data_IF_805045305260
#
_entry.id   IF_805045305260
#
_cell.length_a   1.000
_cell.length_b   1.000
_cell.length_c   1.000
_cell.angle_alpha   90.00
_cell.angle_beta   90.00
_cell.angle_gamma   90.00
#
_symmetry.space_group_name_H-M   'P 1'
#
loop_
_entity.id
_entity.type
_entity.pdbx_description
1 polymer ?
#
# COMPACT_ATOMS: atom_id res chain seq x y z
N UNK A 1 9.32 -17.80 4.37
CA UNK A 1 8.54 -18.34 4.41
C UNK A 1 8.56 -18.93 5.76
N UNK A 2 9.71 -20.00 5.84
CA UNK A 2 9.91 -20.47 6.84
C UNK A 2 9.68 -20.21 8.20
N UNK A 3 10.29 -19.12 8.61
CA UNK A 3 9.66 -18.25 9.92
C UNK A 3 8.51 -18.39 9.97
N UNK A 4 7.43 -18.04 9.21
CA UNK A 4 6.23 -17.99 9.05
C UNK A 4 5.20 -19.26 9.35
N UNK A 5 5.85 -20.05 8.81
CA UNK A 5 5.26 -21.35 8.75
C UNK A 5 5.44 -21.78 10.21
N UNK A 6 6.71 -22.19 10.95
CA UNK A 6 7.01 -22.30 12.37
C UNK A 6 6.03 -21.10 13.40
N UNK A 7 5.85 -19.91 13.36
CA UNK A 7 4.42 -19.23 14.08
C UNK A 7 3.30 -19.95 13.47
N UNK A 8 2.75 -20.46 12.56
CA UNK A 8 1.62 -20.57 12.40
C UNK A 8 1.34 -22.13 12.91
N UNK A 9 2.50 -22.98 12.47
CA UNK A 9 2.55 -24.28 13.62
C UNK A 9 2.17 -24.28 14.72
N UNK A 10 3.42 -23.64 15.59
CA UNK A 10 2.77 -23.22 16.47
C UNK A 10 1.51 -22.94 17.35
N UNK A 11 0.56 -21.75 16.25
CA UNK A 11 -0.08 -21.24 16.91
C UNK A 11 -1.63 -22.83 16.66
N UNK A 12 -1.61 -23.28 15.57
CA UNK A 12 -2.44 -24.39 15.28
C UNK A 12 -2.54 -25.68 16.46
N UNK A 13 -0.78 -26.04 17.03
CA UNK A 13 -0.64 -26.77 17.57
C UNK A 13 -1.36 -26.49 19.60
N UNK A 14 -1.38 -25.19 19.71
CA UNK A 14 -2.16 -24.23 20.38
C UNK A 14 -3.61 -23.99 20.63
N UNK A 15 -4.41 -24.66 19.67
CA UNK A 15 -5.40 -25.02 19.38
C UNK A 15 -5.56 -22.83 18.62
N UNK A 16 -5.08 -22.29 18.79
CA UNK A 16 -5.19 -20.51 18.41
C UNK A 16 -5.35 -20.66 16.95
N UNK A 17 -7.03 -20.24 16.35
CA UNK A 17 -6.99 -19.99 15.28
C UNK A 17 -6.37 -18.71 14.43
N UNK A 18 -5.96 -18.79 13.41
CA UNK A 18 -5.19 -17.56 12.29
C UNK A 18 -6.27 -17.48 11.39
N UNK A 19 -7.24 -16.55 10.93
CA UNK A 19 -7.26 -16.39 9.44
C UNK A 19 -6.24 -15.00 8.35
N UNK A 20 -6.11 -14.31 9.22
CA UNK A 20 -5.00 -13.31 8.45
C UNK A 20 -3.94 -13.33 8.89
N UNK A 21 -2.79 -13.34 8.20
CA UNK A 21 -1.10 -12.77 8.04
C UNK A 21 -0.51 -11.61 7.54
N UNK A 22 -0.82 -10.38 8.62
CA UNK A 22 -0.14 -9.15 7.84
C UNK A 22 1.44 -9.50 7.30
N UNK A 23 1.67 -9.43 5.98
CA UNK A 23 2.70 -9.12 6.08
C UNK A 23 3.64 -7.94 5.81
N UNK A 24 4.62 -7.60 6.42
CA UNK A 24 5.12 -6.63 6.66
C UNK A 24 6.16 -6.56 5.40
N UNK A 25 6.37 -5.27 4.89
CA UNK A 25 7.26 -4.84 3.76
C UNK A 25 8.29 -5.20 3.68
N UNK A 26 8.92 -6.78 4.60
CA UNK A 26 10.24 -7.13 4.41
C UNK A 26 10.22 -8.28 3.39
N UNK A 27 8.85 -8.90 3.08
CA UNK A 27 8.96 -9.25 1.50
C UNK A 27 9.57 -8.96 0.51
N UNK A 28 9.34 -7.89 0.28
CA UNK A 28 9.41 -7.08 -1.01
C UNK A 28 11.07 -5.79 -0.81
N UNK A 29 12.27 -6.29 0.08
CA UNK A 29 13.56 -6.15 -0.16
C UNK A 29 14.18 -6.82 -1.27
N UNK A 30 15.41 -6.07 -1.39
CA UNK A 30 16.26 -5.85 -2.24
C UNK A 30 17.28 -7.00 -1.84
N UNK A 31 17.85 -8.27 -2.42
CA UNK A 31 18.58 -9.50 -2.11
C UNK A 31 19.69 -9.04 -1.43
N UNK A 32 19.92 -7.54 -2.10
CA UNK A 32 21.72 -7.24 -1.31
C UNK A 32 21.70 -6.11 -0.67
N UNK A 33 20.77 -4.97 -0.80
CA UNK A 33 20.84 -3.70 0.12
C UNK A 33 19.57 -3.95 1.26
N UNK A 34 19.15 -5.12 1.09
CA UNK A 34 17.85 -5.07 2.31
C UNK A 34 16.64 -3.82 2.12
N UNK A 35 16.16 -2.91 0.99
CA UNK A 35 15.74 -1.50 0.66
C UNK A 35 14.57 -2.33 0.40
N UNK A 36 13.39 -1.32 0.77
CA UNK A 36 12.16 -2.15 -0.04
C UNK A 36 11.95 -1.65 -1.19
N UNK A 37 11.20 -2.36 -1.93
CA UNK A 37 10.67 -2.23 -3.32
C UNK A 37 9.53 -3.02 -3.92
N UNK A 38 8.47 -1.81 -3.73
CA UNK A 38 7.14 -2.73 -3.38
C UNK A 38 6.77 -3.17 -5.04
N UNK A 39 5.94 -4.52 -5.13
CA UNK A 39 5.80 -4.92 -6.18
C UNK A 39 7.05 -6.27 -6.51
N UNK A 40 8.16 -6.10 -6.08
CA UNK A 40 9.03 -7.09 -6.01
C UNK A 40 8.90 -8.00 -4.70
N UNK A 41 9.72 -9.02 -5.16
CA UNK A 41 9.34 -10.65 -3.77
C UNK A 41 11.01 -10.75 -3.90
N UNK A 42 11.46 -10.68 -2.29
CA UNK A 42 12.39 -11.71 -2.19
C UNK A 42 12.59 -12.97 -2.56
N UNK A 43 13.41 -13.33 -3.12
CA UNK A 43 13.27 -14.71 -3.51
C UNK A 43 13.96 -15.69 -2.22
N UNK A 44 15.52 -14.92 -1.88
CA UNK A 44 15.96 -15.90 -0.80
C UNK A 44 15.18 -15.80 0.23
N UNK A 45 14.21 -15.18 0.52
CA UNK A 45 12.99 -15.18 1.70
C UNK A 45 11.73 -15.71 1.33
N UNK A 46 11.36 -15.44 0.23
CA UNK A 46 10.33 -16.66 -0.52
C UNK A 46 10.92 -16.91 -1.89
N UNK A 47 11.21 -17.69 -1.73
CA UNK A 47 11.31 -18.44 -3.14
C UNK A 47 10.99 -19.06 -4.15
N UNK A 48 9.41 -19.26 -3.99
CA UNK A 48 8.50 -19.54 -4.55
C UNK A 48 6.82 -18.50 -4.04
N UNK A 49 6.52 -17.04 -4.17
CA UNK A 49 5.34 -16.60 -3.19
C UNK A 49 4.63 -17.05 -3.69
N UNK A 50 3.92 -17.11 -4.94
CA UNK A 50 2.72 -18.10 -5.22
C UNK A 50 2.42 -19.59 -4.49
N UNK A 51 3.50 -20.27 -4.40
CA UNK A 51 3.44 -21.81 -3.56
C UNK A 51 3.21 -21.37 -2.13
N UNK A 52 3.82 -19.96 -1.73
CA UNK A 52 3.94 -19.52 -0.07
C UNK A 52 2.01 -19.46 0.02
N UNK A 53 1.61 -18.38 -0.87
CA UNK A 53 0.12 -17.76 -0.72
C UNK A 53 -0.73 -19.20 -0.82
N UNK A 54 -0.12 -20.35 -2.36
CA UNK A 54 -1.67 -21.39 -1.70
C UNK A 54 -1.48 -22.57 -0.69
N UNK A 55 0.00 -21.91 0.35
CA UNK A 55 -0.15 -23.09 1.20
C UNK A 55 -0.74 -22.71 2.51
N UNK A 56 -0.87 -21.20 2.13
CA UNK A 56 -1.52 -20.24 3.38
C UNK A 56 -2.77 -20.31 3.36
N UNK A 57 -2.94 -20.05 2.05
CA UNK A 57 -4.76 -20.20 1.45
C UNK A 57 -5.65 -21.86 1.95
N UNK A 58 -4.81 -22.91 1.87
CA UNK A 58 -4.75 -24.07 1.69
C UNK A 58 -5.44 -24.38 3.30
N UNK A 59 -4.74 -23.56 4.21
CA UNK A 59 -4.61 -23.42 5.68
C UNK A 59 -5.80 -22.78 6.40
N UNK A 60 -6.50 -22.15 4.98
CA UNK A 60 -7.67 -20.65 5.74
C UNK A 60 -7.22 -19.52 6.06
N UNK A 61 -6.20 -19.27 5.76
CA UNK A 61 -4.92 -18.11 6.19
C UNK A 61 -4.84 -17.51 5.11
N UNK A 62 -5.30 -15.93 4.92
CA UNK A 62 -5.31 -14.83 4.27
C UNK A 62 -4.14 -14.45 3.92
N UNK A 63 -2.68 -13.71 3.07
CA UNK A 63 -2.15 -13.37 3.56
C UNK A 63 -2.28 -11.81 2.73
N UNK A 64 -1.57 -10.91 3.56
CA UNK A 64 -2.14 -9.36 3.70
C UNK A 64 -0.77 -8.63 3.49
N UNK A 65 -0.24 -8.33 2.10
CA UNK A 65 0.94 -7.84 1.87
C UNK A 65 0.81 -6.49 2.00
N UNK A 66 2.08 -5.76 2.45
CA UNK A 66 2.24 -4.04 2.83
C UNK A 66 2.80 -3.73 1.35
N UNK A 67 2.29 -2.45 0.96
CA UNK A 67 2.03 -1.55 -0.16
C UNK A 67 2.86 -0.47 0.35
N UNK A 68 3.51 0.54 -0.28
CA UNK A 68 4.29 1.11 -0.21
C UNK A 68 4.17 2.43 -1.68
N UNK A 69 4.08 3.42 -1.67
CA UNK A 69 4.05 4.45 -2.98
C UNK A 69 5.28 5.27 -3.22
N UNK A 70 6.32 4.97 -2.04
CA UNK A 70 7.18 5.28 -2.08
C UNK A 70 8.54 4.84 -2.95
N UNK A 71 8.77 5.49 -3.83
CA UNK A 71 9.45 4.54 -5.20
C UNK A 71 11.16 4.91 -5.07
N UNK A 72 12.07 4.13 -4.42
CA UNK A 72 13.60 4.16 -4.62
C UNK A 72 14.17 4.17 -5.80
N UNK A 73 15.29 4.81 -6.02
CA UNK A 73 15.86 5.10 -6.76
C UNK A 73 16.61 3.61 -7.85
N UNK A 74 16.57 2.56 -7.13
CA UNK A 74 17.43 1.44 -7.44
C UNK A 74 16.38 0.48 -7.59
N UNK A 75 14.92 1.05 -7.57
CA UNK A 75 13.85 -0.08 -7.42
C UNK A 75 13.61 -0.64 -9.35
N UNK A 76 13.86 -2.20 -9.46
CA UNK A 76 13.86 -3.05 -10.08
C UNK A 76 12.51 -2.28 -11.34
N UNK A 77 11.37 -1.82 -11.22
CA UNK A 77 10.88 -1.63 -12.68
C UNK A 77 11.21 0.10 -12.58
N UNK A 78 12.04 0.66 -12.22
CA UNK A 78 12.25 2.27 -12.44
C UNK A 78 12.26 2.52 -13.97
N UNK A 79 12.92 1.94 -14.76
CA UNK A 79 12.56 2.20 -16.21
C UNK A 79 11.29 2.49 -16.88
N UNK A 80 10.21 1.33 -16.24
CA UNK A 80 8.69 1.60 -16.78
C UNK A 80 8.28 2.64 -16.01
N UNK A 81 8.06 2.69 -14.97
CA UNK A 81 8.09 3.99 -14.13
C UNK A 81 8.46 5.42 -14.51
N UNK A 82 9.34 5.42 -15.19
CA UNK A 82 10.12 6.50 -16.02
C UNK A 82 9.37 6.69 -17.52
N UNK A 83 9.26 5.80 -17.80
CA UNK A 83 8.97 5.89 -19.47
C UNK A 83 7.52 5.67 -19.36
N UNK A 84 6.38 5.74 -18.41
CA UNK A 84 5.00 6.10 -18.15
C UNK A 84 4.54 7.00 -17.49
N UNK A 85 5.80 7.80 -17.10
CA UNK A 85 5.92 9.13 -16.67
C UNK A 85 4.45 9.54 -15.39
N UNK A 86 4.63 8.27 -14.25
CA UNK A 86 3.73 8.18 -13.30
C UNK A 86 4.31 9.28 -11.79
N UNK A 87 4.72 9.59 -12.11
CA UNK A 87 5.72 10.68 -10.59
C UNK A 87 4.97 12.07 -10.97
N UNK A 88 4.52 12.35 -9.40
CA UNK A 88 4.18 13.79 -8.90
C UNK A 88 5.59 14.55 -9.22
N UNK A 89 5.27 15.40 -10.27
CA UNK A 89 6.70 16.24 -10.29
C UNK A 89 7.06 17.52 -9.12
N UNK A 90 8.17 17.94 -10.16
CA UNK A 90 8.80 19.15 -9.47
C UNK A 90 7.66 20.52 -9.46
N UNK A 91 8.08 21.48 -8.71
CA UNK A 91 6.96 22.62 -9.47
C UNK A 91 6.78 23.43 -10.31
N UNK A 92 7.98 23.25 -10.44
CA UNK A 92 7.98 23.76 -11.89
C UNK A 92 7.50 22.15 -13.38
N UNK A 93 7.05 21.56 -12.71
CA UNK A 93 6.68 20.44 -13.90
C UNK A 93 7.60 19.16 -15.04
N UNK A 94 9.19 19.67 -14.29
CA UNK A 94 10.02 19.02 -15.35
C UNK A 94 10.51 17.58 -14.90
N UNK A 95 10.49 17.48 -13.63
CA UNK A 95 11.17 16.75 -13.71
C UNK A 95 10.57 15.98 -11.82
N UNK A 96 10.54 14.36 -12.02
CA UNK A 96 10.19 13.41 -10.45
C UNK A 96 10.93 14.73 -9.59
N UNK A 97 9.60 14.68 -8.34
CA UNK A 97 9.78 14.95 -7.23
C UNK A 97 10.69 13.97 -6.80
N UNK A 98 11.45 14.32 -5.63
CA UNK A 98 12.14 13.18 -5.33
C UNK A 98 11.74 14.04 -3.61
N UNK A 99 11.56 12.80 -3.01
CA UNK A 99 11.65 13.93 -1.03
C UNK A 99 11.42 12.57 -0.23
N UNK A 100 11.46 12.34 0.86
CA UNK A 100 12.38 11.88 2.27
C UNK A 100 11.00 11.65 3.06
N UNK A 101 10.96 9.96 2.74
CA UNK A 101 10.24 9.00 3.87
C UNK A 101 10.47 8.08 4.24
N UNK A 102 9.80 7.21 5.47
CA UNK A 102 10.34 6.09 6.27
C UNK A 102 11.47 5.31 4.80
N UNK A 103 10.90 5.04 4.27
CA UNK A 103 11.60 3.84 3.09
C UNK A 103 13.57 4.36 2.63
N UNK A 104 13.68 5.75 2.91
CA UNK A 104 14.51 6.15 2.12
C UNK A 104 14.20 7.77 1.57
N UNK A 105 14.84 8.26 0.41
CA UNK A 105 15.31 9.29 -0.84
C UNK A 105 14.10 8.75 -2.04
N UNK A 106 13.23 9.15 -2.20
CA UNK A 106 12.63 8.45 -3.41
C UNK A 106 11.56 9.33 -3.91
N UNK A 107 11.02 9.06 -5.15
CA UNK A 107 9.57 9.33 -5.97
C UNK A 107 8.30 8.38 -5.55
N UNK A 108 7.02 9.50 -5.55
CA UNK A 108 6.10 8.78 -5.50
C UNK A 108 5.10 8.47 -6.31
N UNK A 109 4.39 7.87 -7.02
CA UNK A 109 3.12 7.65 -7.69
C UNK A 109 2.36 9.01 -7.78
N UNK A 110 1.79 9.43 -8.75
CA UNK A 110 0.76 10.30 -8.73
C UNK A 110 -0.80 9.59 -9.04
N UNK A 111 -1.45 9.26 -8.17
CA UNK A 111 -2.37 8.45 -7.62
C UNK A 111 -3.92 9.37 -9.04
N UNK A 112 -3.13 11.03 -9.36
CA UNK A 112 -4.42 12.00 -9.40
C UNK A 112 -4.42 11.62 -11.03
N UNK A 113 -3.42 11.26 -11.80
CA UNK A 113 -3.41 10.86 -13.02
C UNK A 113 -3.78 9.44 -13.80
N UNK A 114 -4.18 9.54 -14.55
CA UNK A 114 -4.48 7.61 -15.25
C UNK A 114 -3.24 6.79 -15.56
N UNK A 115 -2.11 7.46 -16.02
CA UNK A 115 -0.76 6.74 -16.33
C UNK A 115 0.02 6.40 -14.85
N UNK A 116 -0.40 7.02 -13.45
CA UNK A 116 0.10 6.13 -12.39
C UNK A 116 -0.83 5.38 -11.49
N UNK A 117 -2.08 5.73 -11.77
CA UNK A 117 -3.02 4.20 -11.43
C UNK A 117 -2.99 3.44 -11.78
N UNK A 118 -2.91 3.03 -13.32
CA UNK A 118 -2.45 2.06 -14.50
C UNK A 118 -1.52 1.29 -14.51
N UNK A 119 -0.67 2.21 -14.23
CA UNK A 119 0.74 1.23 -13.81
C UNK A 119 0.77 0.52 -12.59
N UNK A 120 0.28 1.78 -11.52
CA UNK A 120 0.04 0.64 -10.41
C UNK A 120 -0.92 -0.60 -10.06
N UNK A 121 -2.13 -0.30 -11.06
CA UNK A 121 -3.18 -1.21 -11.17
C UNK A 121 -2.36 -2.65 -11.87
N UNK A 122 -1.99 -2.91 -12.88
CA UNK A 122 -0.69 -3.52 -13.43
C UNK A 122 0.07 -4.24 -12.77
N UNK A 123 1.03 -3.81 -11.75
CA UNK A 123 1.74 -4.25 -10.94
C UNK A 123 0.99 -4.64 -9.49
N UNK A 124 -0.02 -4.60 -8.94
CA UNK A 124 -0.83 -5.30 -7.98
C UNK A 124 -1.12 -6.10 -8.91
N UNK A 125 -1.68 -5.99 -9.83
CA UNK A 125 -2.13 -7.29 -10.30
C UNK A 125 -1.56 -8.49 -10.33
N UNK A 126 -0.36 -8.06 -11.52
CA UNK A 126 0.50 -9.20 -11.53
C UNK A 126 1.41 -9.36 -10.28
N UNK A 127 2.07 -8.87 -9.68
CA UNK A 127 2.97 -9.47 -8.81
C UNK A 127 1.93 -9.53 -7.19
N UNK A 128 1.05 -9.13 -6.92
CA UNK A 128 0.31 -9.25 -5.37
C UNK A 128 -0.72 -10.18 -5.66
N UNK A 129 -1.76 -9.72 -6.00
CA UNK A 129 -2.93 -10.41 -6.29
C UNK A 129 -3.00 -11.47 -7.24
N UNK A 130 -2.34 -12.08 -8.30
CA UNK A 130 -2.59 -13.45 -9.00
C UNK A 130 -1.75 -14.11 -7.92
N UNK A 131 -0.97 -13.73 -6.82
CA UNK A 131 0.11 -15.18 -5.99
C UNK A 131 -1.57 -15.69 -5.08
N UNK A 132 -2.42 -14.83 -4.97
CA UNK A 132 -3.84 -15.17 -4.41
C UNK A 132 -4.14 -14.45 -2.94
N UNK A 133 -3.69 -13.39 -3.13
CA UNK A 133 -4.65 -12.75 -1.67
C UNK A 133 -5.55 -11.57 -2.66
N UNK A 134 -6.60 -11.41 -1.80
CA UNK A 134 -7.87 -11.01 -1.88
C UNK A 134 -7.88 -9.41 -0.86
N UNK A 135 -6.52 -9.11 -0.52
CA UNK A 135 -6.87 -8.26 0.59
C UNK A 135 -5.80 -7.41 0.22
N UNK A 136 -5.52 -5.68 0.18
CA UNK A 136 -4.58 -5.02 -0.20
C UNK A 136 -4.66 -4.10 1.16
N UNK A 137 -3.25 -4.10 1.48
CA UNK A 137 -3.05 -3.29 2.85
C UNK A 137 -1.60 -2.07 1.99
N UNK A 138 -2.57 -0.61 2.00
CA UNK A 138 -1.86 0.70 1.58
C UNK A 138 -1.19 1.36 2.48
N UNK A 139 0.27 1.11 2.65
CA UNK A 139 0.74 2.12 3.67
C UNK A 139 1.75 2.94 3.22
N UNK A 140 1.79 3.95 4.03
CA UNK A 140 2.34 5.50 3.75
C UNK A 140 1.38 5.81 2.19
N UNK A 141 0.39 6.01 2.60
CA UNK A 141 -0.23 6.46 1.53
C UNK A 141 -0.96 7.69 1.51
N UNK A 142 -0.18 8.56 2.32
CA UNK A 142 -0.67 9.83 2.95
C UNK A 142 0.50 11.01 2.52
N UNK A 143 1.28 10.21 1.53
CA UNK A 143 2.23 11.15 0.50
C UNK A 143 3.16 11.85 1.68
N UNK A 144 3.59 11.52 2.52
CA UNK A 144 4.57 12.42 3.60
C UNK A 144 5.87 12.65 3.26
N UNK A 145 6.71 11.80 2.54
CA UNK A 145 7.68 12.24 1.69
C UNK A 145 7.77 13.52 0.21
N UNK A 146 6.16 13.93 0.07
CA UNK A 146 6.21 15.18 -0.57
C UNK A 146 6.11 16.59 0.19
N UNK A 147 7.16 17.38 0.72
CA UNK A 147 6.30 18.55 1.78
C UNK A 147 6.48 19.50 0.63
N UNK A 148 6.79 19.57 -0.05
CA UNK A 148 6.80 20.31 -1.15
C UNK A 148 5.08 21.16 -1.83
N UNK A 149 4.46 22.30 -0.97
CA UNK A 149 3.07 22.37 -1.48
C UNK A 149 2.94 22.46 -3.06
N UNK A 150 3.63 23.04 -3.97
CA UNK A 150 3.86 23.54 -5.45
C UNK A 150 4.17 22.38 -6.02
N UNK A 151 4.36 21.00 -5.38
CA UNK A 151 4.71 19.85 -6.68
C UNK A 151 3.31 19.57 -7.24
N UNK A 152 3.84 19.32 -8.81
CA UNK A 152 2.48 19.20 -9.57
C UNK A 152 2.32 17.94 -10.03
N UNK A 153 1.26 17.85 -9.75
CA UNK A 153 0.21 16.63 -9.63
C UNK A 153 -0.53 16.51 -11.46
N UNK A 154 -0.91 15.38 -11.95
CA UNK A 154 -1.46 15.61 -13.31
C UNK A 154 -3.07 15.83 -13.23
N UNK A 155 -3.43 15.12 -12.29
CA UNK A 155 -5.17 15.54 -11.93
C UNK A 155 -6.14 15.84 -13.13
N UNK A 156 -6.31 14.32 -13.63
CA UNK A 156 -6.59 14.00 -15.06
C UNK A 156 -6.24 15.01 -16.34
N UNK A 157 -4.90 15.13 -16.26
CA UNK A 157 -4.94 16.09 -17.37
C UNK A 157 -4.92 17.79 -16.76
N UNK A 158 -5.71 18.03 -15.61
CA UNK A 158 -6.23 19.37 -15.54
C UNK A 158 -5.11 20.29 -14.58
N UNK A 159 -3.97 19.52 -14.05
CA UNK A 159 -3.20 19.91 -13.52
C UNK A 159 -3.65 20.56 -11.80
N UNK A 160 -2.82 20.24 -10.68
CA UNK A 160 -2.91 20.97 -9.78
C UNK A 160 -1.41 20.26 -8.70
N UNK A 161 -1.22 21.41 -7.78
CA UNK A 161 -0.94 21.08 -6.69
C UNK A 161 -0.67 20.14 -5.40
N UNK A 162 0.35 20.10 -5.19
CA UNK A 162 -0.13 18.90 -3.62
C UNK A 162 -0.88 19.53 -2.08
N UNK A 163 -0.64 20.80 -2.67
CA UNK A 163 -1.55 21.71 -1.82
C UNK A 163 -2.83 21.63 -2.27
N UNK A 164 -3.58 21.51 -3.04
CA UNK A 164 -4.71 20.85 -3.33
C UNK A 164 -5.39 19.71 -3.43
N UNK A 165 -4.23 18.59 -4.02
CA UNK A 165 -4.40 17.69 -4.19
C UNK A 165 -4.01 16.64 -3.32
N UNK A 166 -3.05 16.56 -2.40
CA UNK A 166 -2.19 15.92 -1.24
C UNK A 166 -3.53 14.58 -0.72
N UNK A 167 -4.52 15.21 -0.09
CA UNK A 167 -5.75 14.25 -0.14
C UNK A 167 -6.42 13.47 -0.41
N UNK A 168 -6.22 13.65 -2.19
CA UNK A 168 -6.91 12.57 -2.37
C UNK A 168 -5.96 11.52 -2.79
N UNK A 169 -4.70 11.28 -2.73
CA UNK A 169 -3.92 10.06 -3.45
C UNK A 169 -3.83 8.93 -2.32
N UNK A 170 -4.51 9.23 -1.04
CA UNK A 170 -4.99 8.01 -0.07
C UNK A 170 -6.08 7.35 -0.92
N UNK A 171 -7.16 8.30 -1.11
CA UNK A 171 -8.29 7.74 -1.39
C UNK A 171 -8.29 7.16 -3.31
N UNK A 172 -7.42 7.81 -3.82
CA UNK A 172 -6.96 7.40 -5.45
C UNK A 172 -6.70 6.02 -5.35
N UNK A 173 -5.26 5.96 -4.34
CA UNK A 173 -4.85 4.47 -4.55
C UNK A 173 -5.56 3.49 -3.63
N UNK A 174 -6.38 3.69 -3.03
CA UNK A 174 -7.69 2.19 -2.43
C UNK A 174 -8.25 2.88 -3.62
N UNK A 175 -8.69 3.38 -4.62
CA UNK A 175 -9.70 3.46 -4.91
C UNK A 175 -9.22 2.18 -6.48
N UNK A 176 -7.96 2.51 -6.93
CA UNK A 176 -7.27 1.76 -7.75
C UNK A 176 -7.12 0.09 -7.22
N UNK A 177 -6.73 0.07 -5.82
CA UNK A 177 -6.67 -0.99 -5.43
C UNK A 177 -8.41 -2.19 -5.74
N UNK A 178 -9.43 -1.17 -5.51
CA UNK A 178 -10.47 -1.39 -5.70
C UNK A 178 -10.96 -1.85 -6.79
N UNK A 179 -10.48 -1.69 -8.00
CA UNK A 179 -10.50 -1.75 -9.39
C UNK A 179 -9.37 -3.20 -10.01
N UNK A 180 -8.49 -3.24 -8.98
CA UNK A 180 -7.81 -4.24 -9.54
C UNK A 180 -8.38 -5.60 -8.61
N UNK A 181 -8.87 -5.41 -7.61
CA UNK A 181 -9.25 -6.56 -7.44
C UNK A 181 -10.83 -7.29 -7.47
N UNK A 182 -11.86 -6.41 -8.05
CA UNK A 182 -12.99 -6.64 -8.97
C UNK A 182 -12.32 -7.25 -10.39
N UNK A 183 -10.81 -7.04 -10.85
CA UNK A 183 -11.04 -7.50 -12.16
C UNK A 183 -10.11 -8.91 -11.80
N UNK A 184 -8.97 -8.86 -10.96
CA UNK A 184 -8.57 -10.27 -10.52
C UNK A 184 -9.76 -11.00 -9.82
N UNK A 185 -10.79 -10.49 -9.50
CA UNK A 185 -11.74 -11.43 -8.43
C UNK A 185 -12.90 -11.00 -8.40
N UNK A 186 -13.77 -11.25 -9.60
CA UNK A 186 -15.20 -10.58 -10.31
C UNK A 186 -15.95 -11.32 -9.25
N UNK A 187 -16.82 -10.50 -8.60
CA UNK A 187 -18.17 -11.27 -8.03
C UNK A 187 -17.31 -11.21 -6.21
N UNK A 188 -16.67 -11.17 -6.19
CA UNK A 188 -15.40 -10.80 -4.09
C UNK A 188 -15.66 -9.85 -3.66
N UNK A 189 -16.10 -9.46 -2.70
CA UNK A 189 -16.52 -8.30 -1.66
C UNK A 189 -14.80 -8.27 -1.45
N UNK A 190 -14.12 -6.76 -1.94
CA UNK A 190 -13.11 -6.66 -1.79
C UNK A 190 -12.54 -6.15 -0.33
N UNK A 191 -11.62 -6.40 0.56
CA UNK A 191 -11.10 -6.13 1.63
C UNK A 191 -9.73 -4.90 1.50
N UNK A 192 -10.00 -3.63 1.57
CA UNK A 192 -8.46 -2.70 1.44
C UNK A 192 -8.74 -1.67 2.79
N UNK A 193 -7.16 -1.94 3.21
CA UNK A 193 -7.57 -1.26 4.42
C UNK A 193 -6.16 -0.09 3.75
N UNK A 194 -6.21 1.32 4.53
CA UNK A 194 -5.21 2.02 4.02
C UNK A 194 -4.59 2.80 5.47
N UNK A 195 -3.62 3.43 5.78
CA UNK A 195 -2.94 4.05 6.79
C UNK A 195 -3.75 5.77 6.78
N UNK A 196 -4.16 6.11 5.67
CA UNK A 196 -4.83 7.30 5.33
C UNK A 196 -6.12 7.51 4.76
N UNK A 197 -7.05 8.53 4.92
CA UNK A 197 -8.15 8.25 4.68
C UNK A 197 -8.83 9.78 4.85
N UNK A 198 -9.87 10.40 3.55
CA UNK A 198 -10.30 11.69 3.93
C UNK A 198 -12.22 11.14 3.25
N UNK A 199 -12.06 12.21 3.57
CA UNK A 199 -14.27 11.91 2.75
C UNK A 199 -14.65 10.69 2.00
N UNK A 200 -14.86 10.19 1.73
CA UNK A 200 -15.46 8.94 0.74
C UNK A 200 -14.11 8.25 0.50
N UNK A 201 -13.59 8.03 1.45
CA UNK A 201 -12.58 6.63 1.65
C UNK A 201 -13.46 5.81 2.08
N UNK A 202 -14.50 5.77 2.69
CA UNK A 202 -15.56 4.46 3.14
C UNK A 202 -16.05 3.74 2.20
N UNK A 203 -15.84 4.37 0.72
CA UNK A 203 -16.43 3.09 -0.77
C UNK A 203 -15.54 2.75 -0.77
N UNK A 204 -14.31 2.78 -0.60
CA UNK A 204 -12.98 2.15 -1.04
C UNK A 204 -12.40 0.95 0.14
N UNK A 205 -12.06 1.92 1.30
CA UNK A 205 -11.30 0.88 2.43
C UNK A 205 -11.86 1.38 3.33
N UNK A 206 -11.08 0.85 4.76
CA UNK A 206 -11.14 0.83 5.88
C UNK A 206 -9.70 1.78 6.12
N UNK A 207 -9.68 2.71 6.94
CA UNK A 207 -8.73 2.75 7.61
C UNK A 207 -7.92 2.65 9.11
N UNK A 208 -6.93 2.27 9.45
CA UNK A 208 -6.38 2.18 10.59
C UNK A 208 -5.48 3.54 11.43
N UNK A 209 -5.74 3.81 12.43
CA UNK A 209 -4.67 5.15 13.00
C UNK A 209 -3.09 5.12 12.83
N UNK A 210 -2.86 4.09 12.44
CA UNK A 210 -1.52 4.29 12.22
C UNK A 210 -0.55 3.86 13.26
N UNK A 211 1.16 4.18 13.28
CA UNK A 211 1.81 3.66 14.33
C UNK A 211 1.76 4.94 15.49
N UNK A 212 0.90 4.14 16.31
CA UNK A 212 0.77 5.34 17.79
C UNK A 212 1.70 4.28 18.64
N UNK A 213 2.17 5.20 19.98
CA UNK A 213 2.88 4.39 20.80
C UNK A 213 2.18 3.60 21.72
N UNK A 214 2.18 2.63 22.69
CA UNK A 214 1.41 1.95 23.43
C UNK A 214 1.42 2.08 24.50
N UNK A 215 0.75 2.79 24.80
CA UNK A 215 0.09 3.59 26.19
C UNK A 215 -1.21 4.15 26.21
N UNK A 216 -1.30 4.17 27.68
CA UNK A 216 -2.74 5.30 28.09
C UNK A 216 -2.59 6.48 27.80
N UNK A 217 -1.81 7.31 27.31
CA UNK A 217 -2.37 8.60 26.46
C UNK A 217 -2.85 8.37 24.96
N UNK A 218 -2.23 7.44 24.28
CA UNK A 218 -2.73 7.06 22.85
C UNK A 218 -4.30 6.02 23.03
N UNK A 219 -4.27 5.12 24.00
CA UNK A 219 -5.29 4.66 24.24
C UNK A 219 -6.63 5.75 24.19
N UNK A 220 -6.35 6.83 25.00
CA UNK A 220 -7.53 7.59 25.75
C UNK A 220 -7.44 8.80 24.51
N UNK A 221 -6.41 8.69 23.53
CA UNK A 221 -6.92 9.52 22.34
C UNK A 221 -7.50 8.69 21.33
N UNK A 222 -7.27 7.63 20.69
CA UNK A 222 -7.91 7.00 19.59
C UNK A 222 -9.51 6.65 20.13
N UNK A 223 -10.05 6.93 21.35
CA UNK A 223 -11.11 6.57 21.78
C UNK A 223 -11.71 7.81 20.50
N UNK A 224 -11.38 9.27 21.07
CA UNK A 224 -11.61 10.15 20.64
C UNK A 224 -11.80 10.10 18.80
N UNK A 225 -10.83 9.97 18.44
CA UNK A 225 -9.95 9.64 17.42
C UNK A 225 -11.25 8.72 16.03
N UNK A 226 -11.10 7.38 16.92
CA UNK A 226 -12.46 6.47 16.11
C UNK A 226 -13.93 7.29 15.97
N UNK A 227 -13.98 7.62 17.03
CA UNK A 227 -15.48 8.15 17.15
C UNK A 227 -16.09 9.39 16.52
N UNK A 228 -14.50 10.30 16.34
CA UNK A 228 -14.55 11.05 15.18
C UNK A 228 -14.90 10.79 13.49
N UNK A 229 -13.94 9.71 13.60
CA UNK A 229 -13.70 8.97 12.25
C UNK A 229 -15.30 8.47 11.58
N UNK A 230 -15.97 7.92 12.53
CA UNK A 230 -17.20 7.32 12.58
C UNK A 230 -17.96 8.09 12.05
N UNK A 231 -18.13 9.22 12.87
CA UNK A 231 -19.06 10.25 12.44
C UNK A 231 -19.22 11.13 11.40
N UNK A 232 -17.39 11.19 10.50
CA UNK A 232 -17.50 11.26 8.96
C UNK A 232 -17.33 10.12 8.29
N UNK A 233 -18.33 9.13 8.40
CA UNK A 233 -18.36 8.01 7.55
C UNK A 233 -17.08 7.23 7.29
N UNK A 234 -16.15 7.40 8.09
CA UNK A 234 -15.02 6.78 8.27
C UNK A 234 -15.07 5.29 8.87
N UNK A 235 -14.78 4.31 8.74
CA UNK A 235 -14.58 2.72 9.50
C UNK A 235 -13.48 2.92 9.96
N UNK A 236 -13.01 2.89 11.10
CA UNK A 236 -11.63 2.64 11.46
C UNK A 236 -11.58 1.38 12.32
#
# INVERSE_FOLDING_TARGET
DEEIYKVIDKHEKEGILIDNFWLASGYSSGEEDNLRYVFNWNHKRFPDPKKFFENMNARGINVIPNLKPGILKRHPYIDLFEKNDVFIKTPDGKAPYYGRWWGGEGRFFDFTGPKGRDTWKQLLEENILKMGTKTVWNDNCEMDGVEDRDAQCDFEGKKGTMAELKILHSNLMAYTAKQALAEVYPGERPYIINRAGYAGIQRYAQVWGGDNLTDWRTVKFNIATILGMGLSGCSN
#
